data_IF_938551278251
#
_entry.id   IF_938551278251
#
_cell.length_a   1.000
_cell.length_b   1.000
_cell.length_c   1.000
_cell.angle_alpha   90.00
_cell.angle_beta   90.00
_cell.angle_gamma   90.00
#
_symmetry.space_group_name_H-M   'P 1'
#
loop_
_entity.id
_entity.type
_entity.pdbx_description
1 polymer ?
#
# COMPACT_ATOMS: atom_id res chain seq x y z
N UNK A 1 22.18 -1.06 -12.55
CA UNK A 1 23.03 -1.87 -11.48
C UNK A 1 22.43 -1.09 -10.10
N UNK A 2 21.50 -1.34 -8.87
CA UNK A 2 20.81 -1.21 -8.22
C UNK A 2 22.04 -0.72 -7.16
N UNK A 3 23.10 -1.33 -7.36
CA UNK A 3 24.30 -0.86 -6.24
C UNK A 3 25.09 0.62 -5.87
N UNK A 4 24.80 0.85 -6.80
CA UNK A 4 25.44 2.48 -6.85
C UNK A 4 24.63 3.59 -7.39
N UNK A 5 23.56 3.44 -6.69
CA UNK A 5 22.09 4.78 -7.54
C UNK A 5 21.73 5.13 -5.87
N UNK A 6 21.70 6.67 -5.65
CA UNK A 6 21.65 6.95 -4.14
C UNK A 6 19.77 6.75 -4.05
N UNK A 7 19.55 6.57 -5.35
CA UNK A 7 17.61 6.60 -4.64
C UNK A 7 17.30 5.75 -6.10
N UNK A 8 16.37 4.81 -5.42
CA UNK A 8 15.40 4.04 -6.60
C UNK A 8 13.69 3.76 -6.13
N UNK A 9 12.65 4.05 -6.97
CA UNK A 9 11.40 3.92 -6.77
C UNK A 9 10.84 2.63 -8.24
N UNK A 10 9.90 2.71 -7.22
CA UNK A 10 9.17 1.31 -8.08
C UNK A 10 7.98 1.79 -7.76
N UNK A 11 7.33 1.52 -8.64
CA UNK A 11 5.51 1.30 -8.89
C UNK A 11 4.62 0.22 -9.22
N UNK A 12 4.11 -0.08 -7.94
CA UNK A 12 2.66 -1.33 -8.35
C UNK A 12 1.47 -0.84 -8.11
N UNK A 13 0.73 -1.09 -8.98
CA UNK A 13 -1.04 -0.69 -9.36
C UNK A 13 -1.59 -2.12 -8.68
N UNK A 14 -2.36 -1.99 -7.30
CA UNK A 14 -3.28 -2.84 -7.01
C UNK A 14 -4.68 -2.55 -7.30
N UNK A 15 -5.26 -3.47 -8.01
CA UNK A 15 -6.63 -3.07 -8.68
C UNK A 15 -7.56 -4.21 -7.89
N UNK A 16 -8.56 -3.85 -7.63
CA UNK A 16 -9.08 -4.48 -6.11
C UNK A 16 -11.18 -4.30 -6.37
N UNK A 17 -11.51 -5.46 -5.95
CA UNK A 17 -12.76 -5.45 -5.81
C UNK A 17 -13.26 -6.35 -5.23
N UNK A 18 -13.95 -5.83 -4.09
CA UNK A 18 -14.41 -6.85 -2.18
C UNK A 18 -13.08 -7.64 -2.04
N UNK A 19 -12.08 -6.50 -2.25
CA UNK A 19 -10.62 -7.06 -1.52
C UNK A 19 -9.75 -5.62 -1.19
N UNK A 20 -9.86 -6.05 0.65
CA UNK A 20 -8.93 -5.49 0.78
C UNK A 20 -7.58 -5.82 1.04
N UNK A 21 -6.79 -4.32 1.05
CA UNK A 21 -5.44 -4.52 0.90
C UNK A 21 -4.46 -4.38 2.21
N UNK A 22 -4.96 -3.43 3.24
CA UNK A 22 -4.50 -3.23 4.60
C UNK A 22 -5.60 -3.41 5.42
N UNK A 23 -5.00 -3.65 7.24
CA UNK A 23 -6.11 -3.97 7.81
C UNK A 23 -6.56 -2.39 8.47
N UNK A 24 -7.56 -2.98 8.85
CA UNK A 24 -8.23 -1.53 10.53
C UNK A 24 -7.28 -0.90 11.04
N UNK A 25 -7.46 0.38 11.70
CA UNK A 25 -6.75 0.90 12.53
C UNK A 25 -5.86 -0.06 13.63
N UNK A 26 -5.05 -0.78 13.94
CA UNK A 26 -4.23 -1.87 14.65
C UNK A 26 -4.32 -3.00 14.21
N UNK A 27 -5.22 -3.76 13.24
CA UNK A 27 -5.18 -4.99 12.67
C UNK A 27 -3.79 -5.70 12.04
N UNK A 28 -3.61 -6.60 12.52
CA UNK A 28 -2.73 -7.29 11.61
C UNK A 28 -3.00 -7.41 9.79
N UNK A 29 -1.86 -6.78 9.08
CA UNK A 29 -2.13 -6.58 7.62
C UNK A 29 -2.15 -7.65 6.69
N UNK A 30 -3.69 -7.54 5.98
CA UNK A 30 -3.84 -8.70 5.08
C UNK A 30 -2.95 -9.39 4.16
N UNK A 31 -2.18 -8.41 3.30
CA UNK A 31 -1.38 -8.86 2.68
C UNK A 31 0.05 -8.16 2.90
N UNK A 32 1.21 -8.65 2.26
CA UNK A 32 2.33 -8.48 2.04
C UNK A 32 3.24 -8.01 0.81
N UNK A 33 4.60 -7.34 0.40
CA UNK A 33 5.49 -8.01 -0.79
C UNK A 33 6.82 -8.51 0.38
N UNK A 34 7.66 -9.59 -0.89
CA UNK A 34 8.70 -9.92 -0.32
C UNK A 34 9.78 -8.79 -1.00
N UNK A 35 10.40 -8.51 -0.21
CA UNK A 35 11.37 -7.31 -0.88
C UNK A 35 12.80 -8.23 -1.14
N UNK A 36 13.70 -7.46 -1.70
CA UNK A 36 15.70 -8.13 -2.37
C UNK A 36 16.08 -8.91 -1.47
N UNK A 37 15.97 -8.47 0.03
CA UNK A 37 16.50 -9.32 0.90
C UNK A 37 15.61 -10.59 1.50
N UNK A 38 14.46 -11.00 0.58
CA UNK A 38 14.02 -12.02 0.85
C UNK A 38 12.99 -11.58 2.45
N UNK A 39 12.85 -10.61 3.20
CA UNK A 39 12.03 -10.05 3.93
C UNK A 39 10.84 -9.75 3.47
N UNK A 40 10.07 -9.98 4.50
CA UNK A 40 8.63 -9.49 4.69
C UNK A 40 8.09 -8.05 4.39
N UNK A 41 7.86 -7.71 3.61
CA UNK A 41 7.53 -5.84 3.96
C UNK A 41 5.91 -6.21 3.76
N UNK A 42 5.14 -5.05 4.73
CA UNK A 42 4.03 -4.56 5.22
C UNK A 42 3.40 -3.55 4.86
N UNK A 43 4.58 -2.61 4.52
CA UNK A 43 4.27 -1.38 4.24
C UNK A 43 4.26 -0.83 2.61
N UNK A 44 3.05 -0.11 2.17
CA UNK A 44 3.25 -0.07 0.14
C UNK A 44 3.04 1.58 0.50
N UNK A 45 3.35 2.43 -0.54
CA UNK A 45 3.39 3.67 -1.33
C UNK A 45 4.09 5.03 -0.55
N UNK A 46 5.18 4.22 -0.60
CA UNK A 46 6.20 5.63 0.39
C UNK A 46 5.98 5.72 1.70
N UNK A 47 5.30 5.04 2.07
CA UNK A 47 5.12 4.82 3.61
C UNK A 47 5.85 4.12 3.98
N UNK A 48 6.89 4.43 5.49
CA UNK A 48 7.78 3.75 6.27
C UNK A 48 7.29 2.78 6.86
N UNK A 49 8.14 1.74 7.48
CA UNK A 49 7.77 0.61 8.37
C UNK A 49 7.14 0.85 9.41
N UNK A 50 5.77 0.43 9.95
CA UNK A 50 5.18 0.71 10.48
C UNK A 50 3.78 1.73 10.13
N UNK A 51 4.30 2.32 9.12
CA UNK A 51 3.19 3.35 8.65
C UNK A 51 2.06 2.64 7.56
N UNK A 52 0.78 2.38 8.27
CA UNK A 52 0.14 1.50 7.50
C UNK A 52 -1.00 2.16 6.22
N UNK A 53 -0.40 2.99 5.62
CA UNK A 53 -1.19 3.87 4.58
C UNK A 53 -0.90 3.17 3.08
N UNK A 54 -1.42 3.84 2.44
CA UNK A 54 -1.49 3.61 1.08
C UNK A 54 -0.79 5.37 0.29
N UNK A 55 -1.04 5.57 -0.67
CA UNK A 55 -0.39 6.73 -1.31
C UNK A 55 -1.69 7.67 -0.88
N UNK A 56 -2.90 7.50 -1.18
CA UNK A 56 -3.92 8.51 -0.82
C UNK A 56 -4.23 8.75 0.24
N UNK A 57 -3.67 7.70 1.45
CA UNK A 57 -3.81 7.92 2.86
C UNK A 57 -2.93 8.59 3.48
N UNK A 58 -1.26 8.61 2.51
CA UNK A 58 -0.68 9.87 3.16
C UNK A 58 -1.23 11.21 2.80
N UNK A 59 -1.77 11.62 1.26
CA UNK A 59 -2.17 12.61 0.49
C UNK A 59 -3.09 13.02 0.88
N UNK A 60 -4.37 12.37 1.86
CA UNK A 60 -4.94 12.62 2.46
C UNK A 60 -6.41 12.77 1.48
N UNK A 61 -5.98 12.01 0.08
CA UNK A 61 -6.39 12.11 -1.20
C UNK A 61 -7.23 10.56 -1.51
N UNK A 62 -7.95 9.79 -0.30
CA UNK A 62 -8.29 8.54 -0.78
C UNK A 62 -9.94 8.71 -0.94
N UNK A 63 -10.63 8.10 -1.58
CA UNK A 63 -11.87 8.50 -1.83
C UNK A 63 -13.28 8.26 -0.56
N UNK A 64 -12.68 7.36 0.62
CA UNK A 64 -13.41 7.50 1.78
C UNK A 64 -11.81 7.71 2.57
N UNK A 65 -12.37 8.91 3.25
CA UNK A 65 -11.44 9.28 4.07
C UNK A 65 -11.11 8.68 5.72
N UNK A 66 -12.56 7.63 5.64
CA UNK A 66 -12.29 6.48 7.03
C UNK A 66 -11.48 5.62 6.58
N UNK A 67 -10.75 5.28 5.35
CA UNK A 67 -9.73 4.16 4.91
C UNK A 67 -8.32 5.10 4.40
N UNK A 68 -7.23 4.43 4.92
CA UNK A 68 -6.30 4.53 4.26
C UNK A 68 -5.36 4.31 3.20
N UNK A 69 -6.57 3.35 2.37
CA UNK A 69 -6.64 2.87 1.29
C UNK A 69 -7.63 2.20 0.28
N UNK A 70 -8.28 2.91 -0.68
CA UNK A 70 -8.86 2.83 -1.71
C UNK A 70 -9.46 1.48 -1.34
N UNK A 71 -8.84 0.55 -1.02
CA UNK A 71 -9.19 -0.87 -1.39
C UNK A 71 -9.89 -1.54 -0.25
N UNK A 72 -9.58 -0.72 0.62
CA UNK A 72 -9.97 -1.33 2.28
C UNK A 72 -11.55 -0.92 2.18
N UNK A 73 -11.81 0.31 1.66
CA UNK A 73 -13.46 0.15 1.20
C UNK A 73 -14.51 -1.20 0.83
N UNK A 74 -13.46 -2.01 0.67
CA UNK A 74 -14.46 -3.37 0.39
C UNK A 74 -15.81 -3.01 -0.40
N UNK A 75 -15.57 -2.22 -1.28
CA UNK A 75 -16.68 -2.38 -2.44
C UNK A 75 -16.87 -2.85 -3.61
N UNK A 76 -17.95 -2.91 -4.27
CA UNK A 76 -18.42 -3.82 -4.94
C UNK A 76 -17.56 -3.38 -6.49
N UNK A 77 -17.42 -2.47 -6.31
CA UNK A 77 -16.66 -1.98 -8.19
C UNK A 77 -15.45 -1.79 -7.74
N UNK A 78 -15.06 -1.30 -8.98
CA UNK A 78 -13.47 -1.54 -9.20
C UNK A 78 -12.44 0.02 -8.81
N UNK A 79 -11.94 -0.38 -7.61
CA UNK A 79 -10.65 0.56 -7.28
C UNK A 79 -9.20 0.27 -7.38
N UNK A 80 -8.35 1.36 -7.03
CA UNK A 80 -7.16 1.05 -7.36
C UNK A 80 -6.22 1.80 -6.36
N UNK A 81 -5.18 1.24 -5.31
CA UNK A 81 -4.12 1.96 -4.75
C UNK A 81 -2.75 1.53 -5.96
N UNK A 82 -2.51 3.43 -6.00
CA UNK A 82 -0.70 2.89 -6.46
C UNK A 82 0.11 2.65 -5.06
N UNK A 83 0.99 2.20 -5.00
CA UNK A 83 1.73 1.63 -3.98
C UNK A 83 3.52 1.66 -4.80
N UNK A 84 3.94 3.04 -4.15
CA UNK A 84 5.57 3.50 -4.86
C UNK A 84 5.89 3.06 -3.82
N UNK A 85 7.39 2.28 -4.18
CA UNK A 85 8.41 1.93 -3.50
C UNK A 85 9.86 2.44 -3.54
#
# INVERSE_FOLDING_TARGET
MINNMDYCEQEVSYHCRKSRLLNTPGGTPLTWWIGRTNERQTYWGGSSPGVQKCACGLEESCLDAKYHCNCDADRDEWYCDILRQ
#
